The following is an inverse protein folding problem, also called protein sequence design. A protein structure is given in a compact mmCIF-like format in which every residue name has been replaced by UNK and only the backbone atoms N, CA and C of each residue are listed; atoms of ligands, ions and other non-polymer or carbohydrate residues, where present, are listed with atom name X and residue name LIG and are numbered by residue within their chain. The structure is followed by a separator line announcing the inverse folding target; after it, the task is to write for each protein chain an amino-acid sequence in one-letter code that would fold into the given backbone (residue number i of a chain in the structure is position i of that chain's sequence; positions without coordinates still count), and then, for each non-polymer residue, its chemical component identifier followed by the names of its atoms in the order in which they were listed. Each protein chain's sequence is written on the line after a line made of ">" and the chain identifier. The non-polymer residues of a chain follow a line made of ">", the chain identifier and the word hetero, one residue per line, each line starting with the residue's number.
data_IF_302342747597
#
_entry.id   IF_302342747597
#
_cell.length_a   1.000
_cell.length_b   1.000
_cell.length_c   1.000
_cell.angle_alpha   90.00
_cell.angle_beta   90.00
_cell.angle_gamma   90.00
#
_symmetry.space_group_name_H-M   'P 1'
#
loop_
_entity.id
_entity.type
_entity.pdbx_description
1 polymer ?
#
# COMPACT_ATOMS: atom_id res chain seq x y z
N UNK A 1 -3.75 23.53 42.44
CA UNK A 1 -4.00 22.67 43.76
C UNK A 1 -3.08 22.05 44.53
N UNK A 2 -3.17 22.69 45.89
CA UNK A 2 -2.56 22.09 46.92
C UNK A 2 -1.95 21.00 46.92
N UNK A 3 -0.72 20.75 47.42
CA UNK A 3 0.16 19.84 48.87
C UNK A 3 -0.22 18.56 48.68
N UNK A 4 1.05 17.16 48.86
CA UNK A 4 1.66 17.50 49.68
C UNK A 4 2.81 16.13 49.58
N UNK A 5 3.73 16.67 50.48
CA UNK A 5 5.33 15.72 50.10
C UNK A 5 5.28 14.49 51.01
N UNK A 6 5.91 13.57 50.49
CA UNK A 6 6.87 13.08 52.15
C UNK A 6 7.92 11.78 50.95
N UNK A 7 9.08 12.19 51.36
CA UNK A 7 10.44 11.49 51.57
C UNK A 7 10.93 11.28 52.68
N UNK A 8 10.78 9.35 52.89
CA UNK A 8 11.37 9.45 54.38
C UNK A 8 12.10 7.77 54.07
N UNK A 9 13.41 8.31 54.05
CA UNK A 9 14.98 7.00 54.46
C UNK A 9 14.09 6.23 55.96
N UNK A 10 14.55 4.80 55.86
CA UNK A 10 14.65 3.91 56.71
C UNK A 10 16.20 3.63 57.20
N UNK A 11 16.21 4.60 58.29
CA UNK A 11 17.36 4.03 59.26
C UNK A 11 17.64 2.95 59.79
N UNK A 12 18.85 2.06 59.83
CA UNK A 12 19.04 0.95 60.58
C UNK A 12 19.01 1.41 62.01
N UNK A 13 18.97 0.40 62.84
CA UNK A 13 19.57 0.50 64.40
C UNK A 13 18.49 -0.85 64.78
N UNK A 14 19.81 -1.54 65.28
CA UNK A 14 19.41 -3.09 65.85
C UNK A 14 19.42 -2.70 67.45
N UNK A 15 18.39 -3.57 68.14
CA UNK A 15 18.53 -3.78 69.60
C UNK A 15 17.39 -5.44 69.64
N UNK A 16 18.88 -6.46 70.41
CA UNK A 16 18.34 -7.36 70.78
C UNK A 16 17.66 -7.73 72.17
N UNK A 17 16.14 -8.58 72.00
CA UNK A 17 16.18 -10.10 73.03
C UNK A 17 14.80 -10.44 72.91
N UNK A 18 14.98 -11.52 72.62
CA UNK A 18 13.95 -12.80 72.90
C UNK A 18 13.56 -14.07 72.05
N UNK A 19 14.42 -14.66 72.87
CA UNK A 19 14.62 -16.15 71.86
C UNK A 19 13.17 -17.32 72.46
N UNK A 20 12.63 -17.38 71.18
CA UNK A 20 11.47 -18.63 70.72
C UNK A 20 12.17 -18.76 69.51
N UNK A 21 12.51 -20.02 69.34
CA UNK A 21 12.94 -20.35 68.15
C UNK A 21 11.51 -21.02 68.00
N UNK A 22 10.56 -20.31 66.62
CA UNK A 22 9.69 -20.65 65.55
C UNK A 22 10.31 -21.10 64.58
N UNK A 23 10.47 -22.10 64.76
CA UNK A 23 10.86 -22.82 63.49
C UNK A 23 9.72 -23.00 62.91
N UNK A 24 8.84 -22.52 62.32
CA UNK A 24 8.28 -21.79 60.93
C UNK A 24 9.00 -22.26 60.16
N UNK A 25 8.57 -23.87 59.66
CA UNK A 25 9.50 -24.04 58.68
C UNK A 25 8.58 -23.16 57.55
N UNK A 26 8.88 -22.56 56.65
CA UNK A 26 8.60 -21.73 55.84
C UNK A 26 8.09 -22.55 54.46
N UNK A 27 7.53 -23.71 53.81
CA UNK A 27 7.50 -24.32 52.96
C UNK A 27 8.07 -23.56 51.89
N UNK A 28 9.71 -23.83 51.24
CA UNK A 28 10.34 -23.14 50.58
C UNK A 28 9.33 -23.33 49.28
N UNK A 29 8.27 -22.77 48.92
CA UNK A 29 7.59 -22.33 47.59
C UNK A 29 9.02 -22.28 46.50
N UNK A 30 8.59 -23.39 45.73
CA UNK A 30 9.40 -23.37 44.46
C UNK A 30 8.80 -22.33 43.60
N UNK A 31 10.40 -21.82 42.90
CA UNK A 31 9.33 -20.81 42.17
C UNK A 31 10.28 -20.66 40.54
N UNK A 32 10.18 -20.63 39.62
CA UNK A 32 10.64 -20.76 38.34
C UNK A 32 10.22 -19.37 37.44
N UNK A 33 11.75 -19.14 36.60
CA UNK A 33 11.93 -17.75 36.00
C UNK A 33 11.22 -17.91 34.27
N UNK A 34 10.58 -17.37 34.02
CA UNK A 34 9.62 -16.86 32.45
C UNK A 34 10.47 -15.70 32.11
N UNK A 35 11.61 -16.29 31.03
CA UNK A 35 12.23 -15.30 30.09
C UNK A 35 11.54 -14.78 29.25
N UNK A 36 11.18 -13.78 28.97
CA UNK A 36 10.96 -13.32 27.84
C UNK A 36 11.74 -12.75 26.45
N UNK A 37 11.92 -13.14 25.67
CA UNK A 37 12.77 -12.56 24.54
C UNK A 37 11.98 -12.00 23.20
N UNK A 38 12.90 -10.72 22.84
CA UNK A 38 12.63 -10.18 21.91
C UNK A 38 12.52 -10.78 20.25
N UNK A 39 12.27 -10.17 19.20
CA UNK A 39 12.33 -11.32 18.06
C UNK A 39 14.31 -11.57 17.53
N UNK A 40 14.99 -10.86 18.22
CA UNK A 40 15.84 -11.36 17.79
C UNK A 40 16.93 -12.72 19.06
N UNK A 41 16.17 -12.40 20.24
CA UNK A 41 16.42 -13.77 21.56
C UNK A 41 17.15 -12.74 22.55
N UNK A 42 16.94 -11.54 22.25
CA UNK A 42 17.70 -10.73 23.87
C UNK A 42 16.48 -10.51 24.50
N UNK A 43 16.65 -10.43 25.87
CA UNK A 43 15.89 -10.73 27.43
C UNK A 43 15.46 -9.22 27.01
N UNK A 44 13.93 -9.44 27.15
CA UNK A 44 13.23 -8.14 27.38
C UNK A 44 12.58 -8.21 28.54
N UNK A 45 12.31 -9.02 29.64
CA UNK A 45 11.62 -9.28 31.10
C UNK A 45 11.59 -10.65 31.11
N UNK A 46 12.15 -10.49 32.59
CA UNK A 46 12.08 -11.94 33.69
C UNK A 46 10.96 -11.99 34.43
N UNK A 47 10.09 -12.68 34.79
CA UNK A 47 8.96 -12.87 35.22
C UNK A 47 9.24 -14.31 36.52
N UNK A 48 8.96 -13.76 38.01
CA UNK A 48 9.17 -15.27 38.90
C UNK A 48 7.44 -15.29 38.93
N UNK A 49 7.90 -17.13 38.85
CA UNK A 49 6.03 -17.63 39.24
C UNK A 49 6.66 -18.50 40.23
N UNK A 50 5.59 -19.02 40.74
CA UNK A 50 5.16 -20.18 41.93
C UNK A 50 4.78 -21.47 40.77
N UNK A 51 5.22 -22.70 41.24
CA UNK A 51 5.24 -24.00 40.75
C UNK A 51 3.61 -24.31 39.85
N UNK A 52 3.88 -24.36 39.02
CA UNK A 52 2.35 -24.73 38.61
C UNK A 52 1.52 -23.55 38.39
N UNK A 53 2.03 -22.32 38.56
CA UNK A 53 1.01 -21.31 38.12
C UNK A 53 1.24 -21.04 36.78
N UNK A 54 0.20 -19.54 36.60
CA UNK A 54 0.57 -19.38 34.93
C UNK A 54 0.66 -17.90 34.65
N UNK A 55 1.57 -17.03 34.15
CA UNK A 55 1.30 -16.12 33.56
C UNK A 55 0.72 -15.76 32.42
N UNK A 56 0.21 -14.41 33.48
CA UNK A 56 -0.71 -13.64 31.98
C UNK A 56 0.39 -12.43 31.15
N UNK A 57 0.52 -13.27 30.30
CA UNK A 57 1.34 -12.66 29.20
C UNK A 57 0.37 -11.31 28.04
N UNK A 58 -0.58 -11.24 28.79
CA UNK A 58 -1.64 -10.12 27.64
C UNK A 58 -1.61 -8.58 28.28
N UNK A 59 -0.84 -8.37 29.25
CA UNK A 59 -0.15 -7.47 29.89
C UNK A 59 1.19 -7.07 29.71
N UNK A 60 1.78 -7.69 28.75
CA UNK A 60 2.89 -7.24 28.38
C UNK A 60 3.27 -6.29 27.89
N UNK A 61 3.53 -5.05 27.66
CA UNK A 61 4.02 -3.99 26.91
C UNK A 61 4.80 -4.68 25.44
N UNK A 62 4.15 -4.49 24.56
CA UNK A 62 5.12 -5.60 23.19
C UNK A 62 5.23 -3.65 22.17
N UNK A 63 5.03 -2.91 22.68
CA UNK A 63 5.05 -1.81 21.41
C UNK A 63 6.28 -1.60 21.54
N UNK A 64 7.26 -1.64 22.26
CA UNK A 64 8.80 -1.45 21.59
C UNK A 64 9.42 -2.27 20.70
N UNK A 65 8.52 -3.50 20.42
CA UNK A 65 8.82 -4.28 19.51
C UNK A 65 8.33 -3.87 17.96
N UNK A 66 7.76 -2.81 18.13
CA UNK A 66 7.43 -1.92 16.59
C UNK A 66 8.46 -1.59 15.56
N UNK A 67 8.39 -1.92 15.11
CA UNK A 67 9.82 -1.34 13.99
C UNK A 67 9.13 -1.08 12.64
N UNK A 68 9.68 0.19 12.02
CA UNK A 68 9.25 0.50 10.61
C UNK A 68 10.72 0.39 9.94
N UNK A 69 11.25 -0.77 9.08
CA UNK A 69 12.31 -0.75 8.24
C UNK A 69 12.63 0.19 7.49
N UNK A 70 11.18 0.26 6.48
CA UNK A 70 11.37 1.61 5.38
C UNK A 70 9.79 1.96 5.43
N UNK A 71 9.66 2.54 4.68
CA UNK A 71 8.26 3.28 4.29
C UNK A 71 6.88 2.48 4.07
N UNK A 72 7.26 1.29 3.52
CA UNK A 72 6.31 0.31 3.32
C UNK A 72 6.03 -1.23 4.15
N UNK A 73 7.42 -1.21 4.70
CA UNK A 73 7.44 -2.47 5.55
C UNK A 73 7.13 -2.09 7.16
N UNK A 74 6.19 -2.94 7.44
CA UNK A 74 6.12 -2.30 9.13
C UNK A 74 6.24 -3.78 9.86
N UNK A 75 6.78 -4.00 11.10
CA UNK A 75 7.02 -5.48 11.60
C UNK A 75 6.36 -5.56 13.37
N UNK A 76 5.78 -6.08 13.64
CA UNK A 76 5.47 -5.73 14.89
C UNK A 76 5.08 -7.09 15.42
N UNK A 77 4.66 -7.21 16.92
CA UNK A 77 4.39 -8.13 17.39
C UNK A 77 2.89 -8.83 16.80
N UNK A 78 3.28 -10.46 16.70
CA UNK A 78 1.88 -11.41 16.85
C UNK A 78 1.43 -11.94 17.68
N UNK A 79 2.71 -12.83 18.05
CA UNK A 79 1.93 -14.04 18.90
C UNK A 79 3.43 -14.26 19.92
N UNK A 80 3.03 -15.04 21.03
CA UNK A 80 4.39 -15.37 22.15
C UNK A 80 4.26 -16.77 21.78
N UNK A 81 5.76 -17.47 21.73
CA UNK A 81 6.06 -18.41 21.58
C UNK A 81 5.39 -19.82 21.67
N UNK A 82 4.83 -19.48 23.18
CA UNK A 82 3.87 -20.66 23.99
C UNK A 82 3.24 -19.99 25.07
N UNK A 83 2.71 -20.60 24.89
CA UNK A 83 1.76 -19.80 26.72
C UNK A 83 1.92 -20.07 27.91
N UNK A 84 2.55 -19.47 28.93
CA UNK A 84 2.97 -19.68 30.11
C UNK A 84 2.21 -20.17 31.27
N UNK A 85 1.68 -21.30 30.80
CA UNK A 85 0.04 -22.01 31.47
C UNK A 85 0.88 -23.39 32.43
N UNK A 86 0.57 -22.95 33.72
CA UNK A 86 1.23 -24.67 34.77
C UNK A 86 2.52 -24.85 34.99
N UNK A 87 3.37 -23.68 34.87
CA UNK A 87 4.63 -23.49 34.57
C UNK A 87 5.49 -24.34 36.10
N UNK A 88 5.96 -25.42 35.58
CA UNK A 88 6.86 -26.14 36.40
C UNK A 88 8.82 -26.66 36.40
N UNK A 89 9.05 -25.68 35.61
CA UNK A 89 10.45 -25.18 35.05
C UNK A 89 10.40 -24.21 34.33
N UNK A 90 11.99 -23.23 34.42
CA UNK A 90 12.43 -22.99 34.18
C UNK A 90 11.91 -22.46 32.58
N UNK A 91 11.33 -21.60 31.98
CA UNK A 91 10.66 -21.32 30.68
C UNK A 91 11.14 -20.02 29.79
N UNK A 92 11.63 -20.40 28.48
CA UNK A 92 11.98 -19.13 27.59
C UNK A 92 10.98 -19.09 26.86
N UNK A 93 10.51 -17.84 26.57
CA UNK A 93 9.34 -17.20 25.71
C UNK A 93 9.50 -16.24 24.75
N UNK A 94 9.47 -16.83 23.69
CA UNK A 94 9.90 -15.65 22.21
C UNK A 94 8.64 -14.97 21.67
N UNK A 95 9.08 -13.55 21.45
CA UNK A 95 8.32 -12.89 20.90
C UNK A 95 7.82 -13.50 19.35
N UNK A 96 7.09 -13.73 18.78
CA UNK A 96 6.74 -13.96 17.08
C UNK A 96 6.27 -12.72 16.76
N UNK A 97 6.97 -12.40 15.65
CA UNK A 97 6.70 -11.18 14.46
C UNK A 97 5.33 -11.62 13.61
N UNK A 98 4.81 -10.61 13.43
CA UNK A 98 4.35 -10.30 11.86
C UNK A 98 5.01 -9.18 11.19
N UNK A 99 5.44 -9.41 9.96
CA UNK A 99 6.11 -8.36 8.95
C UNK A 99 4.72 -8.77 7.62
N UNK A 100 4.79 -6.75 7.75
CA UNK A 100 3.55 -6.42 6.82
C UNK A 100 4.77 -5.56 5.68
N UNK A 101 4.11 -6.30 4.51
CA UNK A 101 5.38 -5.26 3.37
C UNK A 101 4.06 -4.17 2.53
N UNK A 102 3.97 -3.74 2.02
CA UNK A 102 3.33 -2.73 1.34
C UNK A 102 4.05 -2.32 0.22
N UNK A 103 3.19 -3.39 -1.33
CA UNK A 103 4.05 -3.46 -2.55
C UNK A 103 2.83 -2.67 -3.60
N UNK A 104 3.34 -2.16 -4.90
CA UNK A 104 2.99 -1.69 -5.99
C UNK A 104 3.43 -2.54 -6.66
N UNK A 105 2.65 -3.23 -7.33
CA UNK A 105 2.96 -4.09 -8.13
C UNK A 105 2.51 -3.80 -9.55
N UNK A 106 1.60 -2.75 -10.09
CA UNK A 106 1.96 -2.12 -11.03
C UNK A 106 1.09 -0.87 -11.12
N UNK A 107 1.74 -0.11 -11.70
CA UNK A 107 0.57 1.37 -11.98
C UNK A 107 -0.23 1.90 -13.04
N UNK A 108 -1.65 2.19 -13.08
CA UNK A 108 -2.43 2.58 -14.19
C UNK A 108 -2.16 2.68 -15.38
N UNK A 109 -2.66 1.66 -16.29
CA UNK A 109 -2.56 2.00 -17.69
C UNK A 109 -2.59 3.43 -18.26
N UNK A 110 -3.99 4.00 -17.88
CA UNK A 110 -4.86 5.17 -18.25
C UNK A 110 -3.69 6.61 -17.81
N UNK A 111 -2.79 7.20 -18.44
CA UNK A 111 -2.45 8.29 -17.94
C UNK A 111 -2.86 9.59 -19.27
N UNK A 112 -3.46 9.38 -20.19
CA UNK A 112 -4.52 9.98 -21.33
C UNK A 112 -5.83 9.73 -21.58
N UNK A 113 -6.02 11.01 -20.94
CA UNK A 113 -8.24 11.45 -21.59
C UNK A 113 -8.34 12.08 -22.46
N UNK A 114 -9.48 11.60 -23.05
CA UNK A 114 -9.96 12.31 -24.20
C UNK A 114 -11.65 13.22 -23.99
N UNK A 115 -11.50 13.55 -22.28
CA UNK A 115 -12.76 14.20 -21.98
C UNK A 115 -12.10 14.59 -20.43
N UNK A 116 -12.75 15.94 -20.47
CA UNK A 116 -13.13 16.45 -18.92
C UNK A 116 -13.87 16.34 -17.91
N UNK A 117 -15.10 15.23 -18.54
CA UNK A 117 -15.63 14.59 -17.33
C UNK A 117 -15.53 13.11 -17.43
N UNK A 118 -16.05 12.90 -16.22
CA UNK A 118 -15.84 10.99 -16.01
C UNK A 118 -14.76 11.15 -14.93
N UNK A 119 -14.16 10.03 -14.36
CA UNK A 119 -13.23 9.19 -13.19
C UNK A 119 -11.89 9.40 -13.67
N UNK A 120 -11.30 9.59 -12.70
CA UNK A 120 -9.71 9.06 -12.97
C UNK A 120 -9.71 7.44 -13.07
N UNK A 121 -9.36 6.92 -14.15
CA UNK A 121 -9.47 5.43 -13.98
C UNK A 121 -8.31 4.78 -13.47
N UNK A 122 -7.91 3.71 -12.84
CA UNK A 122 -7.09 3.10 -12.18
C UNK A 122 -7.05 1.76 -12.81
N UNK A 123 -7.59 1.90 -13.48
CA UNK A 123 -6.91 0.40 -14.83
C UNK A 123 -5.86 0.04 -15.09
N UNK A 124 -5.30 -1.10 -14.22
CA UNK A 124 -3.88 -2.00 -14.61
C UNK A 124 -3.38 -1.28 -13.39
N UNK A 125 -3.85 -0.80 -12.18
CA UNK A 125 -3.00 -0.77 -10.56
C UNK A 125 -3.29 -1.81 -10.34
N UNK A 126 -1.91 -2.42 -9.49
CA UNK A 126 -1.91 -3.47 -8.84
C UNK A 126 -1.17 -2.95 -7.34
N UNK A 127 -2.17 -3.23 -6.18
CA UNK A 127 -1.61 -3.03 -4.78
C UNK A 127 -2.04 -3.63 -3.84
N UNK A 128 -0.73 -4.67 -3.07
CA UNK A 128 -0.82 -5.61 -2.20
C UNK A 128 -0.33 -5.45 -0.81
N UNK A 129 -0.74 -6.09 0.16
CA UNK A 129 -0.14 -6.42 1.24
C UNK A 129 0.60 -7.59 1.58
N UNK A 130 2.17 -8.23 1.90
CA UNK A 130 2.29 -9.41 2.34
C UNK A 130 2.02 -9.11 3.53
N UNK A 131 1.92 -10.17 4.02
CA UNK A 131 2.00 -10.68 5.83
C UNK A 131 2.72 -11.92 5.98
N UNK A 132 3.88 -11.32 6.31
CA UNK A 132 4.55 -12.94 6.86
C UNK A 132 4.33 -12.99 8.81
N UNK A 133 3.70 -14.10 8.96
CA UNK A 133 3.35 -14.31 10.44
C UNK A 133 4.64 -15.54 10.53
N UNK A 134 5.31 -15.44 11.55
CA UNK A 134 6.12 -16.10 12.17
C UNK A 134 4.93 -16.94 13.12
N UNK A 135 5.30 -18.33 13.84
CA UNK A 135 4.19 -19.07 14.12
C UNK A 135 5.48 -19.70 15.27
N UNK A 136 4.68 -20.55 16.44
CA UNK A 136 5.28 -21.15 17.20
C UNK A 136 5.61 -22.59 17.08
N UNK A 137 5.31 -23.02 15.79
CA UNK A 137 5.99 -24.44 14.89
C UNK A 137 7.64 -23.87 14.60
N UNK A 138 8.35 -25.06 14.92
CA UNK A 138 9.61 -25.11 13.93
C UNK A 138 9.69 -25.80 13.08
N UNK A 139 10.78 -25.74 12.28
CA UNK A 139 11.04 -26.06 11.40
C UNK A 139 12.54 -27.33 11.85
N UNK A 140 13.04 -28.17 10.36
CA UNK A 140 13.78 -29.34 11.19
C UNK A 140 15.08 -28.38 11.60
N UNK A 141 15.30 -27.23 11.32
CA UNK A 141 16.38 -26.50 11.42
C UNK A 141 16.35 -25.89 12.86
N UNK A 142 15.32 -25.46 13.45
CA UNK A 142 14.88 -25.15 15.09
C UNK A 142 14.17 -23.55 14.51
N UNK A 143 14.11 -23.88 13.45
CA UNK A 143 13.63 -21.95 13.20
C UNK A 143 12.24 -21.81 13.10
N UNK A 144 11.69 -20.88 13.52
CA UNK A 144 9.97 -20.57 13.49
C UNK A 144 9.41 -20.66 11.81
N UNK A 145 8.76 -21.25 11.73
CA UNK A 145 8.11 -21.34 10.42
C UNK A 145 7.41 -19.85 9.70
N UNK A 146 7.29 -19.78 8.78
CA UNK A 146 6.48 -18.49 8.56
C UNK A 146 5.08 -18.68 7.53
N UNK A 147 4.08 -18.38 8.52
CA UNK A 147 2.88 -17.93 7.07
C UNK A 147 2.54 -17.37 6.26
N UNK A 148 2.35 -17.12 4.85
CA UNK A 148 2.60 -15.67 4.23
C UNK A 148 1.24 -16.01 3.71
N UNK A 149 0.61 -14.36 3.69
CA UNK A 149 -0.67 -14.14 2.89
C UNK A 149 -0.26 -13.20 2.69
N UNK A 150 -0.97 -12.95 0.94
CA UNK A 150 -1.10 -11.72 0.21
C UNK A 150 -2.68 -11.19 -0.42
N UNK A 151 -2.81 -9.72 0.24
CA UNK A 151 -3.76 -9.43 0.13
C UNK A 151 -3.59 -8.62 -0.78
N UNK A 152 -5.20 -8.52 -2.21
CA UNK A 152 -4.85 -7.52 -2.62
C UNK A 152 -5.57 -6.43 -2.41
N UNK A 153 -4.94 -5.15 -2.13
CA UNK A 153 -5.91 -4.09 -1.49
C UNK A 153 -5.99 -2.70 -2.73
N UNK A 154 -6.11 -2.96 -3.88
CA UNK A 154 -6.11 -2.28 -5.22
C UNK A 154 -7.47 -1.76 -4.74
N UNK A 155 -8.41 -1.91 -5.04
CA UNK A 155 -9.86 -1.47 -4.47
C UNK A 155 -10.55 -1.07 -3.62
N UNK A 156 -9.45 -0.68 -2.32
CA UNK A 156 -9.14 -0.17 -1.16
C UNK A 156 -8.32 1.39 -1.51
N UNK A 157 -7.63 1.34 -2.65
CA UNK A 157 -6.60 2.60 -2.60
C UNK A 157 -7.71 3.97 -3.04
N UNK A 158 -7.01 5.04 -2.85
CA UNK A 158 -7.85 6.26 -2.78
C UNK A 158 -6.94 6.77 -4.08
N UNK A 159 -7.69 8.12 -4.88
CA UNK A 159 -6.51 9.17 -5.46
C UNK A 159 -6.93 10.48 -4.59
N UNK A 160 -5.92 11.20 -4.62
CA UNK A 160 -6.15 12.60 -4.22
C UNK A 160 -6.66 13.40 -4.99
N UNK A 161 -7.27 12.78 -6.25
CA UNK A 161 -8.53 13.33 -7.19
C UNK A 161 -9.18 12.50 -7.99
N UNK A 162 -10.66 12.60 -8.01
CA UNK A 162 -11.41 11.60 -8.51
C UNK A 162 -11.86 11.45 -10.13
N UNK A 163 -12.31 12.95 -9.82
CA UNK A 163 -13.05 13.45 -11.31
C UNK A 163 -12.39 14.30 -12.02
N UNK A 164 -12.05 14.24 -13.58
CA UNK A 164 -11.31 14.61 -14.43
C UNK A 164 -11.81 15.99 -14.46
N UNK A 165 -13.32 16.65 -13.75
CA UNK A 165 -13.92 18.03 -14.29
C UNK A 165 -12.42 18.48 -13.20
N UNK A 166 -12.25 18.23 -12.24
CA UNK A 166 -11.42 18.75 -11.18
C UNK A 166 -9.77 18.38 -11.31
N UNK A 167 -9.63 17.50 -12.21
CA UNK A 167 -8.30 17.30 -12.50
C UNK A 167 -7.92 18.63 -13.01
N UNK A 168 -8.31 18.80 -14.33
CA UNK A 168 -8.32 19.03 -15.78
C UNK A 168 -9.20 20.86 -15.52
N UNK A 169 -9.69 21.09 -14.62
CA UNK A 169 -10.23 22.22 -13.88
C UNK A 169 -9.57 24.00 -14.44
N UNK A 170 -7.85 23.49 -14.07
CA UNK A 170 -6.83 24.89 -13.95
C UNK A 170 -6.25 24.48 -15.46
N UNK A 171 -6.67 23.11 -16.48
CA UNK A 171 -5.38 23.21 -17.39
C UNK A 171 -5.84 21.96 -18.35
N UNK A 172 -4.78 21.25 -18.83
CA UNK A 172 -4.60 20.24 -19.46
C UNK A 172 -4.14 18.77 -19.04
N UNK A 173 -3.73 18.75 -17.89
CA UNK A 173 -2.21 17.92 -16.85
C UNK A 173 -3.26 18.27 -15.72
N UNK A 174 -2.91 17.27 -14.87
CA UNK A 174 -3.01 17.05 -13.55
C UNK A 174 -1.67 15.60 -12.86
N UNK A 175 -1.62 16.45 -11.57
CA UNK A 175 -0.72 15.40 -11.11
C UNK A 175 -1.71 14.42 -9.88
N UNK A 176 -1.90 13.13 -10.02
CA UNK A 176 -2.66 12.60 -9.39
C UNK A 176 -1.57 11.24 -8.42
N UNK A 177 -2.42 11.15 -7.12
CA UNK A 177 -1.28 10.66 -5.89
C UNK A 177 -2.49 9.52 -5.68
N UNK A 178 -2.24 8.69 -5.72
CA UNK A 178 -2.74 6.88 -4.91
C UNK A 178 -2.30 7.13 -3.56
N UNK A 179 -3.34 6.94 -2.91
CA UNK A 179 -2.92 6.29 -1.02
C UNK A 179 -3.80 5.19 -1.02
N UNK A 180 -2.71 3.90 -0.36
CA UNK A 180 -3.20 3.04 0.04
C UNK A 180 -4.41 3.40 1.26
N UNK A 181 -5.10 2.09 1.92
CA UNK A 181 -6.12 2.62 2.93
C UNK A 181 -5.43 2.53 4.01
N UNK A 182 -5.70 3.77 4.85
CA UNK A 182 -5.45 3.75 6.09
C UNK A 182 -3.85 4.82 6.36
N UNK A 183 -3.24 4.60 4.70
CA UNK A 183 -2.20 5.89 4.44
C UNK A 183 -2.64 6.90 4.24
N UNK A 184 -1.52 8.21 4.73
CA UNK A 184 -1.40 9.43 4.76
C UNK A 184 -0.15 9.84 3.74
N UNK A 185 0.53 8.83 3.31
CA UNK A 185 1.75 8.93 2.49
C UNK A 185 1.19 7.67 0.89
N UNK A 186 1.04 8.98 -0.13
CA UNK A 186 1.12 8.02 -1.48
C UNK A 186 1.95 6.90 -1.39
N UNK A 187 1.59 6.26 -2.32
CA UNK A 187 2.09 4.70 -2.69
C UNK A 187 2.62 5.45 -4.09
N UNK A 188 2.06 5.87 -4.95
CA UNK A 188 2.34 6.53 -6.54
C UNK A 188 2.21 8.26 -6.26
N UNK A 189 2.58 8.64 -7.28
CA UNK A 189 2.10 9.90 -8.20
C UNK A 189 2.58 9.77 -9.32
N UNK A 190 1.83 10.54 -10.11
CA UNK A 190 1.83 10.27 -11.38
C UNK A 190 0.82 11.58 -12.54
N UNK A 191 1.13 11.78 -13.46
CA UNK A 191 0.91 12.88 -14.27
C UNK A 191 -0.39 12.11 -15.41
N UNK A 192 -1.45 12.99 -15.11
CA UNK A 192 -2.42 12.51 -16.32
C UNK A 192 -2.89 13.95 -16.93
N UNK A 193 -2.83 13.70 -18.46
CA UNK A 193 -2.85 14.76 -19.76
C UNK A 193 -4.23 14.85 -19.98
N UNK A 194 -5.08 15.50 -20.49
CA UNK A 194 -6.31 16.02 -21.43
C UNK A 194 -5.50 16.30 -22.64
N UNK A 195 -6.11 15.13 -23.93
CA UNK A 195 -5.72 15.54 -24.91
C UNK A 195 -7.00 16.01 -25.83
N UNK A 196 -7.53 17.45 -25.98
CA UNK A 196 -8.20 17.89 -26.61
C UNK A 196 -8.16 18.01 -27.97
N UNK A 197 -7.38 17.53 -28.63
CA UNK A 197 -7.20 17.67 -30.47
C UNK A 197 -6.82 16.27 -30.98
N UNK A 198 -7.81 15.04 -30.15
CA UNK A 198 -7.47 14.00 -30.82
C UNK A 198 -8.35 14.22 -31.89
N UNK A 199 -7.67 13.40 -32.83
CA UNK A 199 -8.26 13.43 -34.24
C UNK A 199 -8.14 14.83 -35.39
N UNK A 200 -7.82 15.89 -34.69
CA UNK A 200 -7.73 17.13 -35.32
C UNK A 200 -6.25 17.45 -36.24
N UNK A 201 -6.00 16.31 -37.09
CA UNK A 201 -4.89 15.78 -37.99
C UNK A 201 -4.15 17.06 -38.72
N UNK A 202 -4.97 17.91 -39.03
CA UNK A 202 -4.73 19.14 -39.86
C UNK A 202 -4.34 20.24 -38.77
N UNK A 203 -5.07 20.36 -37.61
CA UNK A 203 -5.00 21.11 -36.66
C UNK A 203 -5.27 22.76 -37.30
N UNK A 204 -6.39 22.45 -37.30
CA UNK A 204 -7.09 23.52 -38.13
C UNK A 204 -8.04 23.71 -36.65
N UNK A 205 -8.23 23.16 -35.84
CA UNK A 205 -9.34 23.00 -34.51
C UNK A 205 -10.38 22.60 -34.71
N UNK A 206 -10.63 21.77 -35.73
CA UNK A 206 -12.25 21.30 -36.25
C UNK A 206 -12.19 19.69 -36.32
N UNK A 207 -12.49 18.43 -35.79
CA UNK A 207 -12.52 17.16 -36.47
C UNK A 207 -13.26 16.75 -37.28
N UNK A 208 -12.61 16.83 -38.27
CA UNK A 208 -13.49 16.46 -39.46
C UNK A 208 -13.44 15.68 -40.74
N UNK A 209 -13.68 15.50 -41.98
CA UNK A 209 -13.32 14.51 -43.42
C UNK A 209 -12.08 15.08 -43.45
N UNK A 210 -11.81 16.19 -43.73
CA UNK A 210 -10.17 16.89 -44.21
C UNK A 210 -8.90 16.05 -43.04
N UNK A 211 -9.39 15.86 -41.50
CA UNK A 211 -8.34 15.29 -41.18
C UNK A 211 -8.23 13.53 -41.46
N UNK A 212 -9.46 12.99 -41.80
CA UNK A 212 -9.47 11.71 -42.36
C UNK A 212 -8.20 11.68 -43.64
N UNK A 213 -8.63 12.59 -44.00
CA UNK A 213 -7.98 12.85 -45.55
C UNK A 213 -6.40 13.42 -45.15
N UNK A 214 -5.79 13.81 -44.16
CA UNK A 214 -4.86 13.89 -43.89
C UNK A 214 -3.85 12.60 -43.37
N UNK A 215 -4.89 12.11 -42.13
CA UNK A 215 -4.58 10.49 -42.02
C UNK A 215 -4.54 9.91 -43.05
N UNK A 216 -4.82 9.90 -43.94
CA UNK A 216 -4.65 8.93 -45.18
C UNK A 216 -3.48 9.33 -45.88
N UNK A 217 -3.30 10.59 -46.15
CA UNK A 217 -2.08 10.95 -46.85
C UNK A 217 -0.71 10.71 -46.17
N UNK A 218 -0.52 10.81 -44.78
CA UNK A 218 0.40 10.27 -43.61
C UNK A 218 0.64 8.61 -44.15
N UNK A 219 -0.51 7.82 -44.09
CA UNK A 219 -0.35 6.54 -44.12
C UNK A 219 0.13 6.30 -45.49
N UNK A 220 -0.61 6.66 -46.31
CA UNK A 220 0.22 6.70 -48.01
C UNK A 220 1.76 6.62 -47.77
N UNK A 221 1.91 7.81 -47.35
CA UNK A 221 3.69 8.12 -47.46
C UNK A 221 4.28 7.12 -46.42
N UNK A 222 3.60 6.81 -45.31
CA UNK A 222 4.57 5.96 -44.69
C UNK A 222 4.92 4.31 -44.89
N UNK A 223 3.75 3.70 -45.49
CA UNK A 223 3.35 2.81 -46.57
C UNK A 223 4.80 2.67 -47.21
N UNK A 224 4.45 3.53 -48.43
CA UNK A 224 5.92 3.83 -49.46
C UNK A 224 7.12 4.50 -49.13
N UNK A 225 7.37 4.18 -47.52
CA UNK A 225 8.61 4.16 -47.27
C UNK A 225 9.06 5.78 -47.44
N UNK A 226 8.40 6.88 -47.66
CA UNK A 226 8.77 8.02 -48.00
C UNK A 226 8.63 8.99 -46.15
N UNK A 227 9.88 9.34 -45.49
CA UNK A 227 10.13 10.17 -44.92
C UNK A 227 8.37 11.22 -44.57
N UNK A 228 8.35 11.31 -43.20
CA UNK A 228 6.92 12.19 -42.63
C UNK A 228 7.76 12.74 -41.62
N UNK A 229 7.54 13.80 -41.34
CA UNK A 229 8.12 14.46 -40.46
C UNK A 229 6.62 15.11 -39.68
N UNK A 230 6.44 14.38 -38.61
CA UNK A 230 5.36 14.97 -37.47
C UNK A 230 5.64 15.15 -36.49
N UNK A 231 5.59 15.89 -35.50
CA UNK A 231 5.44 16.29 -34.21
C UNK A 231 5.18 15.13 -33.33
N UNK A 232 5.65 15.20 -32.35
CA UNK A 232 5.02 13.82 -31.46
C UNK A 232 3.24 13.97 -31.14
N UNK A 233 2.75 15.36 -30.76
CA UNK A 233 1.34 15.88 -31.05
C UNK A 233 0.74 15.57 -32.13
N UNK A 234 1.11 15.44 -33.21
CA UNK A 234 0.69 15.57 -34.55
C UNK A 234 0.18 14.40 -34.82
N UNK A 235 1.61 13.54 -34.16
CA UNK A 235 1.47 11.87 -34.50
C UNK A 235 0.26 11.00 -33.35
N UNK A 236 -0.03 11.94 -32.14
CA UNK A 236 -0.94 11.55 -31.15
C UNK A 236 -2.85 12.08 -32.08
N UNK A 237 -2.68 13.01 -32.66
CA UNK A 237 -3.42 13.37 -33.37
C UNK A 237 -4.43 12.66 -34.51
N UNK A 238 -2.93 12.08 -35.19
CA UNK A 238 -3.23 10.81 -35.76
C UNK A 238 -3.58 9.69 -35.82
N UNK A 239 -3.22 9.24 -34.95
CA UNK A 239 -3.10 7.79 -34.12
C UNK A 239 -4.15 7.65 -33.13
N UNK A 240 -5.19 8.17 -33.61
CA UNK A 240 -6.38 8.11 -32.87
C UNK A 240 -7.11 6.82 -31.92
N UNK A 241 -6.43 5.35 -32.55
CA UNK A 241 -6.88 4.20 -31.79
C UNK A 241 -5.65 4.17 -31.17
N UNK A 242 -4.70 4.72 -30.47
CA UNK A 242 -3.15 4.80 -29.55
C UNK A 242 -2.76 3.18 -29.90
N UNK A 243 -2.95 2.44 -31.08
CA UNK A 243 -2.05 1.46 -31.41
C UNK A 243 -0.54 1.58 -32.06
N UNK A 244 -0.12 2.82 -31.72
CA UNK A 244 0.97 3.00 -32.21
C UNK A 244 1.24 3.02 -33.77
N UNK A 245 0.15 3.11 -34.63
CA UNK A 245 0.85 3.07 -36.13
C UNK A 245 -0.81 4.12 -36.41
N UNK A 246 -0.13 4.48 -37.54
CA UNK A 246 -1.03 5.62 -38.09
C UNK A 246 -1.40 4.86 -39.64
N UNK A 247 -2.47 4.54 -39.79
CA UNK A 247 -3.18 3.85 -40.85
C UNK A 247 -4.60 4.38 -41.02
N UNK A 248 -5.32 3.65 -42.05
CA UNK A 248 -6.26 3.81 -42.68
C UNK A 248 -7.45 3.96 -41.52
N UNK A 249 -7.03 3.19 -40.70
CA UNK A 249 -8.61 2.43 -39.57
C UNK A 249 -8.74 3.86 -38.59
N UNK A 250 -7.75 4.67 -38.24
CA UNK A 250 -7.59 5.89 -37.99
C UNK A 250 -8.62 6.89 -38.85
N UNK A 251 -8.57 7.17 -39.61
CA UNK A 251 -8.93 7.86 -40.59
C UNK A 251 -10.40 7.33 -40.36
N UNK A 252 -10.93 6.15 -40.63
CA UNK A 252 -12.40 5.14 -40.37
C UNK A 252 -12.73 6.17 -38.98
N UNK A 253 -11.95 5.73 -37.94
CA UNK A 253 -12.37 6.46 -36.67
C UNK A 253 -12.75 7.96 -36.83
N UNK A 254 -12.21 8.88 -37.71
CA UNK A 254 -12.11 10.28 -37.25
C UNK A 254 -13.33 9.93 -37.99
N UNK A 255 -13.88 9.96 -39.03
CA UNK A 255 -14.43 9.97 -40.41
C UNK A 255 -16.06 9.43 -39.57
N UNK A 256 -16.18 8.02 -38.66
CA UNK A 256 -16.89 7.81 -38.26
C UNK A 256 -17.21 8.78 -36.32
N UNK A 257 -16.32 9.27 -36.09
CA UNK A 257 -16.18 10.32 -35.14
C UNK A 257 -17.18 11.69 -35.44
N UNK A 258 -16.68 11.88 -36.57
CA UNK A 258 -17.42 13.25 -37.18
C UNK A 258 -18.57 13.32 -37.39
N UNK A 259 -19.55 12.11 -38.05
CA UNK A 259 -20.74 11.91 -38.06
C UNK A 259 -21.41 11.59 -37.15
N UNK A 260 -20.91 11.44 -36.31
CA UNK A 260 -21.56 11.47 -34.68
C UNK A 260 -21.72 12.75 -34.15
N UNK A 261 -20.57 13.49 -34.45
CA UNK A 261 -20.52 14.78 -33.96
C UNK A 261 -22.32 15.71 -34.67
N UNK A 262 -22.15 15.41 -36.00
CA UNK A 262 -23.24 15.92 -36.84
C UNK A 262 -24.57 15.73 -36.58
N UNK A 263 -24.70 14.48 -35.40
CA UNK A 263 -26.45 14.17 -35.08
C UNK A 263 -26.20 13.71 -33.47
N UNK A 264 -25.52 14.08 -32.38
CA UNK A 264 -25.25 14.17 -31.09
C UNK A 264 -24.94 15.57 -30.61
N UNK A 265 -25.25 16.21 -29.81
CA UNK A 265 -24.66 17.15 -29.02
C UNK A 265 -23.13 16.59 -27.97
N UNK A 266 -22.49 17.54 -28.43
CA UNK A 266 -20.86 16.99 -28.05
C UNK A 266 -20.82 15.62 -27.69
N UNK A 267 -20.04 14.46 -28.98
CA UNK A 267 -19.42 13.63 -28.81
C UNK A 267 -18.26 13.45 -28.16
N UNK A 268 -17.74 12.38 -27.18
CA UNK A 268 -16.54 12.31 -26.16
C UNK A 268 -15.42 11.37 -27.05
N UNK A 269 -14.62 11.76 -27.52
CA UNK A 269 -13.46 10.37 -27.97
C UNK A 269 -13.30 9.23 -26.87
N UNK A 270 -13.63 9.75 -25.63
CA UNK A 270 -13.47 8.67 -24.61
C UNK A 270 -14.51 7.65 -24.40
N UNK A 271 -15.56 8.17 -24.54
CA UNK A 271 -17.29 7.50 -24.94
C UNK A 271 -16.75 6.61 -26.16
N UNK A 272 -16.21 7.17 -27.25
CA UNK A 272 -16.29 6.66 -28.97
C UNK A 272 -15.58 5.56 -28.74
N UNK A 273 -14.43 5.84 -28.38
CA UNK A 273 -13.41 4.27 -28.50
C UNK A 273 -13.86 3.48 -27.15
N UNK A 274 -14.11 3.14 -25.88
CA UNK A 274 -14.63 2.82 -25.06
C UNK A 274 -15.53 2.44 -24.52
N UNK A 275 -17.14 2.41 -25.60
CA UNK A 275 -17.80 2.51 -25.73
C UNK A 275 -18.55 1.09 -24.57
N UNK A 276 -17.88 0.20 -24.13
CA UNK A 276 -17.92 -1.27 -23.89
C UNK A 276 -17.67 -1.37 -22.21
N UNK A 277 -17.30 -0.40 -21.62
CA UNK A 277 -17.73 -0.71 -19.78
C UNK A 277 -18.66 0.25 -19.23
#
# INVERSE_FOLDING_TARGET
>A
MKLKKFISSFIAVSALAGAVPINSLADETVTHTVTLLDFDGNVMQEIQVEDGQDVDLSSIDTSSLETHPDVYTQVGFNAWSSDAKNVKDDLTIQALYIKMILSLDSIPERTEYFAKSGKVMLDGLKVSITADRQTSVRDDSGDFQIEREILDITSSCKTSVTELSEAFASGSSAEVSIYPIGSSKPILTYDINYFSSLGDADADGFVNSVDASYVLNVYAKLSASTPVSLTETRKKCCDVDRNGKIDANDASLILSFYAKSSTSSNPSWEKFLYQNE
#
